data_IF_969633611167
#
_entry.id   IF_969633611167
#
_cell.length_a   1.000
_cell.length_b   1.000
_cell.length_c   1.000
_cell.angle_alpha   90.00
_cell.angle_beta   90.00
_cell.angle_gamma   90.00
#
_symmetry.space_group_name_H-M   'P 1'
#
loop_
_entity.id
_entity.type
_entity.pdbx_description
1 polymer ?
#
# COMPACT_ATOMS: atom_id res chain seq x y z
N UNK A 1 7.34 10.45 17.88
CA UNK A 1 7.17 9.36 16.56
C UNK A 1 8.37 9.80 15.62
N UNK A 2 8.80 8.61 15.07
CA UNK A 2 10.39 7.80 14.73
C UNK A 2 10.19 8.67 13.65
N UNK A 3 11.22 9.17 13.46
CA UNK A 3 11.65 10.15 12.13
C UNK A 3 11.64 9.36 11.08
N UNK A 4 12.29 7.88 11.35
CA UNK A 4 11.95 6.83 10.50
C UNK A 4 10.69 6.94 9.92
N UNK A 5 9.98 6.30 10.78
CA UNK A 5 7.93 6.45 10.41
C UNK A 5 7.73 7.39 9.13
N UNK A 6 8.50 8.60 9.65
CA UNK A 6 7.62 9.59 9.05
C UNK A 6 7.91 9.34 7.50
N UNK A 7 9.26 9.45 7.28
CA UNK A 7 9.96 9.23 6.08
C UNK A 7 9.97 7.99 5.23
N UNK A 8 9.31 7.14 6.17
CA UNK A 8 8.44 6.28 5.29
C UNK A 8 7.36 6.11 5.13
N UNK A 9 6.26 6.69 5.32
CA UNK A 9 4.77 7.35 5.29
C UNK A 9 5.17 7.87 4.04
N UNK A 10 6.17 9.35 3.40
CA UNK A 10 6.09 9.84 2.71
C UNK A 10 6.68 9.04 1.91
N UNK A 11 7.16 8.54 1.37
CA UNK A 11 7.48 7.30 0.07
C UNK A 11 6.46 6.89 -0.03
N UNK A 12 5.37 6.53 0.70
CA UNK A 12 4.45 5.22 0.76
C UNK A 12 3.42 6.25 -0.24
N UNK A 13 2.46 5.54 -1.67
CA UNK A 13 1.48 6.44 -2.40
C UNK A 13 0.61 6.95 -1.25
N UNK A 14 0.14 8.24 -1.97
CA UNK A 14 -0.76 8.87 -0.95
C UNK A 14 -2.47 7.83 -0.79
N UNK A 15 -2.65 7.88 0.36
CA UNK A 15 -4.05 7.11 0.49
C UNK A 15 -5.18 7.48 -0.23
N UNK A 16 -6.24 6.60 -0.43
CA UNK A 16 -7.30 6.86 -1.93
C UNK A 16 -7.85 7.89 -1.04
N UNK A 17 -7.91 8.24 0.16
CA UNK A 17 -8.94 9.01 1.03
C UNK A 17 -7.99 10.52 1.34
N UNK A 18 -8.15 11.41 1.42
CA UNK A 18 -8.07 12.47 2.35
C UNK A 18 -7.78 12.72 3.69
N UNK A 19 -7.08 12.62 4.53
CA UNK A 19 -6.76 12.43 5.78
C UNK A 19 -7.13 13.59 6.33
N UNK A 20 -6.32 14.77 5.43
CA UNK A 20 -7.07 15.88 6.41
C UNK A 20 -7.87 16.66 6.11
N UNK A 21 -9.44 16.56 6.22
CA UNK A 21 -10.45 16.97 6.30
C UNK A 21 -10.49 18.04 7.66
N UNK A 22 -9.90 19.06 8.08
CA UNK A 22 -10.29 19.45 9.10
C UNK A 22 -11.68 20.18 8.77
N UNK A 23 -12.39 20.36 9.82
CA UNK A 23 -13.61 20.12 10.18
C UNK A 23 -13.68 21.80 10.64
N UNK A 24 -13.26 22.94 9.83
CA UNK A 24 -13.09 23.97 10.80
C UNK A 24 -14.48 24.63 10.67
N UNK A 25 -15.31 24.45 12.24
CA UNK A 25 -15.94 25.44 12.60
C UNK A 25 -16.92 25.35 14.17
N UNK A 26 -16.63 25.53 14.96
CA UNK A 26 -17.63 25.36 16.14
C UNK A 26 -19.19 25.91 14.88
N UNK A 27 -20.29 25.25 15.76
CA UNK A 27 -21.50 25.76 14.81
C UNK A 27 -22.63 26.69 16.18
N UNK A 28 -22.32 27.84 15.28
CA UNK A 28 -22.89 28.90 16.32
C UNK A 28 -23.88 28.38 16.89
N UNK A 29 -24.16 28.66 18.34
CA UNK A 29 -25.30 28.36 18.81
C UNK A 29 -26.68 29.00 17.73
N UNK A 30 -27.93 28.07 17.81
CA UNK A 30 -28.80 28.20 17.32
C UNK A 30 -29.62 28.96 18.10
N UNK A 31 -29.85 30.14 17.82
CA UNK A 31 -30.72 31.18 18.55
C UNK A 31 -32.42 30.05 18.00
N UNK A 32 -33.27 30.16 18.79
CA UNK A 32 -34.59 29.85 18.56
C UNK A 32 -35.77 30.63 17.93
N UNK A 33 -35.54 30.22 16.20
CA UNK A 33 -36.34 31.55 15.76
C UNK A 33 -36.74 30.70 14.42
N UNK A 34 -37.69 29.95 14.05
CA UNK A 34 -38.55 29.77 13.04
C UNK A 34 -37.70 29.64 11.43
N UNK A 35 -36.95 29.08 11.28
CA UNK A 35 -36.73 28.83 10.19
C UNK A 35 -37.03 27.34 9.83
N UNK A 36 -37.87 26.42 9.11
CA UNK A 36 -38.13 24.90 8.59
C UNK A 36 -36.44 24.83 7.69
N UNK A 37 -35.13 24.23 8.70
CA UNK A 37 -34.24 24.11 8.58
C UNK A 37 -34.06 22.70 6.97
N UNK A 38 -34.69 23.00 5.97
CA UNK A 38 -35.00 21.86 5.05
C UNK A 38 -33.75 21.20 5.11
N UNK A 39 -33.89 19.88 5.19
CA UNK A 39 -32.68 18.84 5.12
C UNK A 39 -32.36 18.58 3.88
N UNK A 40 -31.75 19.32 3.14
CA UNK A 40 -31.49 19.30 2.02
C UNK A 40 -30.23 18.39 1.63
N UNK A 41 -29.70 17.93 2.34
CA UNK A 41 -28.57 16.65 2.28
C UNK A 41 -29.16 15.54 2.52
N UNK A 42 -30.03 15.32 2.91
CA UNK A 42 -30.90 14.25 3.32
C UNK A 42 -32.01 13.84 2.07
N UNK A 43 -32.12 15.06 1.44
CA UNK A 43 -32.50 15.00 -0.15
C UNK A 43 -31.80 14.44 -1.23
N UNK A 44 -30.49 14.24 -1.26
CA UNK A 44 -30.10 14.31 -2.11
C UNK A 44 -30.20 12.33 -2.22
N UNK A 45 -29.79 11.64 -3.66
CA UNK A 45 -30.13 10.55 -4.47
C UNK A 45 -28.82 9.90 -3.60
N UNK A 46 -29.32 8.75 -3.33
CA UNK A 46 -28.28 7.51 -2.70
C UNK A 46 -26.96 7.92 -3.26
N UNK A 47 -27.03 7.76 -4.75
CA UNK A 47 -25.41 7.74 -5.82
C UNK A 47 -24.78 9.29 -5.09
N UNK A 48 -25.01 9.92 -5.03
CA UNK A 48 -24.36 11.43 -4.65
C UNK A 48 -24.42 10.65 -3.02
N UNK A 49 -25.19 10.41 -1.99
CA UNK A 49 -24.93 9.87 -0.77
C UNK A 49 -23.54 9.34 -0.55
N UNK A 50 -23.60 7.82 -1.21
CA UNK A 50 -22.69 7.36 -1.65
C UNK A 50 -21.11 7.65 -2.07
N UNK A 51 -21.18 8.96 -3.23
CA UNK A 51 -19.98 9.23 -3.57
C UNK A 51 -19.38 10.15 -2.06
N UNK A 52 -20.18 10.78 -1.34
CA UNK A 52 -19.97 11.53 -0.28
C UNK A 52 -19.17 10.72 0.28
N UNK A 53 -20.03 9.89 0.98
CA UNK A 53 -19.05 8.86 2.05
C UNK A 53 -18.03 8.02 1.67
N UNK A 54 -17.88 7.48 0.29
CA UNK A 54 -16.91 7.10 -0.22
C UNK A 54 -15.23 8.25 0.11
N UNK A 55 -15.64 9.37 0.28
CA UNK A 55 -14.62 10.05 0.46
C UNK A 55 -13.89 10.67 1.55
N UNK A 56 -14.70 10.19 2.48
CA UNK A 56 -14.52 10.32 3.96
C UNK A 56 -13.99 9.55 4.79
N UNK A 57 -12.97 10.14 5.87
CA UNK A 57 -12.02 9.33 6.52
C UNK A 57 -12.78 7.68 7.24
N UNK A 58 -13.17 6.71 7.20
CA UNK A 58 -13.28 5.68 7.89
C UNK A 58 -14.28 6.07 9.17
N UNK A 59 -13.31 6.71 9.94
CA UNK A 59 -14.43 7.25 11.27
C UNK A 59 -15.30 8.36 10.89
N UNK A 60 -15.08 9.21 10.14
CA UNK A 60 -16.35 10.39 9.78
C UNK A 60 -17.20 9.52 8.89
N UNK A 61 -17.02 8.96 8.16
CA UNK A 61 -17.59 8.05 7.19
C UNK A 61 -18.56 7.24 7.87
N UNK A 62 -17.81 6.80 9.37
CA UNK A 62 -19.12 5.98 10.39
C UNK A 62 -20.33 6.72 11.00
N UNK A 63 -19.54 8.37 11.53
CA UNK A 63 -20.16 8.93 12.05
C UNK A 63 -21.41 9.36 11.58
N UNK A 64 -21.53 9.15 10.03
CA UNK A 64 -22.91 9.91 9.31
C UNK A 64 -23.48 8.35 9.59
N UNK A 65 -23.72 7.34 10.09
CA UNK A 65 -24.30 6.64 10.16
C UNK A 65 -25.63 6.94 11.37
N UNK A 66 -25.18 8.06 12.14
CA UNK A 66 -26.11 9.00 13.17
C UNK A 66 -26.95 10.01 12.73
N UNK A 67 -27.20 10.09 11.52
CA UNK A 67 -27.66 11.64 10.56
C UNK A 67 -29.29 10.46 10.57
N UNK A 68 -29.05 9.77 9.80
CA UNK A 68 -30.62 8.65 9.75
C UNK A 68 -30.24 7.48 9.87
N UNK A 69 -31.29 6.42 9.59
CA UNK A 69 -31.08 4.95 9.01
C UNK A 69 -30.97 4.86 8.05
N UNK A 70 -31.07 5.83 7.01
CA UNK A 70 -30.66 6.10 5.34
C UNK A 70 -28.81 6.06 5.74
N UNK A 71 -28.57 6.84 5.67
CA UNK A 71 -27.02 7.25 5.84
C UNK A 71 -26.48 6.04 6.50
N UNK A 72 -26.69 5.04 7.44
CA UNK A 72 -26.75 3.71 8.16
C UNK A 72 -26.56 2.89 6.94
N UNK A 73 -27.93 2.57 6.33
CA UNK A 73 -27.54 1.53 5.24
C UNK A 73 -26.62 1.75 3.94
N UNK A 74 -26.54 3.25 3.88
CA UNK A 74 -25.52 3.05 2.47
C UNK A 74 -24.30 3.41 3.23
N UNK A 75 -23.77 4.06 4.47
CA UNK A 75 -22.37 3.51 5.14
C UNK A 75 -22.00 1.97 4.46
N UNK A 76 -23.20 1.16 5.09
CA UNK A 76 -22.57 -0.18 5.41
C UNK A 76 -22.26 -1.07 4.10
N UNK A 77 -22.61 -0.14 2.93
CA UNK A 77 -22.51 -0.92 1.39
C UNK A 77 -21.58 -0.25 0.44
N UNK A 78 -20.71 0.96 1.51
CA UNK A 78 -19.92 1.06 0.78
C UNK A 78 -18.49 0.77 0.99
N UNK A 79 -17.57 0.27 -0.07
CA UNK A 79 -16.32 0.05 0.28
C UNK A 79 -15.26 0.55 1.39
N UNK A 80 -15.17 -0.57 2.57
CA UNK A 80 -14.22 0.87 3.24
C UNK A 80 -12.48 1.15 3.02
N UNK A 81 -12.51 1.70 3.47
CA UNK A 81 -10.84 2.57 3.25
C UNK A 81 -10.90 2.95 4.92
N UNK A 82 -9.70 1.44 5.62
CA UNK A 82 -9.14 2.16 6.62
C UNK A 82 -7.68 2.26 6.13
N UNK A 83 -7.52 3.67 7.31
CA UNK A 83 -6.12 4.69 7.38
C UNK A 83 -6.13 4.59 8.48
N UNK A 84 -4.92 3.96 9.23
CA UNK A 84 -4.31 4.01 10.50
C UNK A 84 -3.35 5.17 10.72
N UNK A 85 -3.25 6.20 9.36
CA UNK A 85 -1.82 6.67 9.52
C UNK A 85 -0.46 6.31 10.01
N UNK A 86 0.00 7.02 11.13
CA UNK A 86 1.09 6.75 12.29
C UNK A 86 0.77 5.34 13.33
N UNK A 87 -0.59 4.68 13.48
CA UNK A 87 -0.41 3.94 14.34
C UNK A 87 -1.27 4.26 15.46
N UNK A 88 -2.15 5.09 15.00
CA UNK A 88 -3.34 5.60 16.66
C UNK A 88 -4.62 4.25 16.86
N UNK A 89 -4.55 3.30 15.65
CA UNK A 89 -6.04 2.54 15.79
C UNK A 89 -4.95 0.82 16.29
N UNK A 90 -5.44 0.54 17.30
CA UNK A 90 -5.31 -0.76 17.97
C UNK A 90 -5.45 -1.62 16.62
N UNK A 91 -5.01 -2.44 16.31
CA UNK A 91 -5.56 -3.47 15.31
C UNK A 91 -6.26 -4.69 15.83
N UNK A 92 -6.59 -4.64 17.18
CA UNK A 92 -7.84 -5.53 17.55
C UNK A 92 -9.06 -5.06 17.16
N UNK A 93 -9.16 -3.43 17.27
CA UNK A 93 -10.01 -2.37 16.60
C UNK A 93 -10.21 -2.50 15.20
N UNK A 94 -8.93 -2.40 14.29
CA UNK A 94 -9.16 -2.38 13.04
C UNK A 94 -9.97 -4.00 12.35
N UNK A 95 -9.28 -4.97 13.34
CA UNK A 95 -9.97 -6.35 13.12
C UNK A 95 -11.68 -6.00 13.30
N UNK A 96 -11.91 -5.44 14.20
CA UNK A 96 -13.24 -5.49 14.28
C UNK A 96 -14.22 -4.56 13.83
N UNK A 97 -13.64 -3.45 13.53
CA UNK A 97 -13.75 -2.49 12.27
C UNK A 97 -14.30 -3.31 11.12
N UNK A 98 -13.47 -4.27 10.77
CA UNK A 98 -13.25 -5.18 9.20
C UNK A 98 -14.35 -6.30 9.26
N UNK A 99 -14.60 -6.90 10.65
CA UNK A 99 -15.74 -7.90 10.89
C UNK A 99 -16.73 -7.44 11.07
N UNK A 100 -17.01 -6.03 11.33
CA UNK A 100 -18.33 -4.99 11.87
C UNK A 100 -19.07 -4.72 10.41
N UNK A 101 -18.40 -4.70 9.55
CA UNK A 101 -18.79 -3.54 8.74
C UNK A 101 -19.15 -4.83 7.19
N UNK A 102 -19.81 -5.27 6.74
CA UNK A 102 -20.70 -6.20 5.78
C UNK A 102 -20.15 -6.01 3.97
N UNK A 103 -19.83 -4.61 3.66
CA UNK A 103 -19.07 -4.48 2.45
C UNK A 103 -17.92 -4.40 2.42
N UNK A 104 -17.27 -4.76 0.98
CA UNK A 104 -15.80 -5.17 0.51
C UNK A 104 -14.91 -3.96 1.20
N UNK A 105 -13.46 -4.33 0.84
CA UNK A 105 -12.31 -3.32 1.53
C UNK A 105 -11.81 -3.33 0.27
N UNK A 106 -11.69 -1.83 0.25
CA UNK A 106 -11.20 -1.47 -1.29
C UNK A 106 -9.50 -0.81 -0.80
N UNK A 107 -9.32 -0.16 0.41
CA UNK A 107 -7.97 -0.01 0.57
C UNK A 107 -7.74 0.05 2.17
N UNK A 108 -6.67 -0.67 2.50
CA UNK A 108 -5.96 -0.59 3.97
C UNK A 108 -4.73 -0.24 4.30
N UNK A 109 -4.48 1.13 5.41
CA UNK A 109 -3.13 1.57 5.17
C UNK A 109 -2.80 1.21 6.85
N UNK A 110 -2.29 0.38 7.26
CA UNK A 110 -1.83 0.08 8.40
C UNK A 110 -0.94 0.05 9.01
N UNK A 111 -0.42 1.29 10.32
CA UNK A 111 0.99 1.24 10.85
C UNK A 111 0.38 0.41 11.97
N UNK A 112 0.65 -1.18 11.72
CA UNK A 112 1.18 -2.41 12.68
C UNK A 112 1.86 -1.94 13.52
N UNK A 113 0.78 -2.18 15.23
CA UNK A 113 2.11 -2.40 16.33
C UNK A 113 2.82 -3.81 16.57
N UNK A 114 3.94 -3.70 17.03
CA UNK A 114 4.37 -5.08 17.02
C UNK A 114 3.79 -6.14 18.02
N UNK A 115 2.27 -6.13 17.97
CA UNK A 115 1.79 -7.24 18.17
C UNK A 115 0.60 -8.38 17.01
N UNK A 116 1.59 -9.72 17.18
CA UNK A 116 1.74 -10.52 16.24
C UNK A 116 -0.15 -11.15 15.82
N UNK A 117 -0.73 -11.57 17.35
CA UNK A 117 -1.87 -11.94 17.46
C UNK A 117 -3.04 -11.03 16.96
N UNK A 118 -2.74 -9.58 16.92
CA UNK A 118 -3.81 -8.89 16.26
C UNK A 118 -3.51 -8.33 15.28
N UNK A 119 -2.41 -8.41 14.82
CA UNK A 119 -1.93 -8.39 13.35
C UNK A 119 -2.49 -9.44 12.58
N UNK A 120 -2.45 -10.38 13.19
CA UNK A 120 -2.65 -11.92 12.24
C UNK A 120 -4.28 -11.87 12.05
N UNK A 121 -4.65 -11.23 13.00
CA UNK A 121 -6.62 -11.68 13.01
C UNK A 121 -6.49 -10.44 11.87
N UNK A 122 -6.25 -9.42 11.72
CA UNK A 122 -6.65 -8.02 10.81
C UNK A 122 -5.95 -8.62 9.59
N UNK A 123 -4.77 -9.74 9.45
CA UNK A 123 -4.44 -9.87 8.04
C UNK A 123 -5.37 -11.15 7.45
N UNK A 124 -6.19 -12.25 8.47
CA UNK A 124 -7.13 -12.79 8.38
C UNK A 124 -8.25 -12.70 7.58
N UNK A 125 -8.68 -11.10 8.20
CA UNK A 125 -9.88 -10.48 8.19
C UNK A 125 -10.06 -10.10 6.92
N UNK A 126 -8.66 -9.15 6.27
CA UNK A 126 -8.65 -9.09 4.83
C UNK A 126 -8.55 -10.21 3.89
N UNK A 127 -7.37 -11.12 3.95
CA UNK A 127 -8.08 -12.26 2.75
C UNK A 127 -9.13 -12.63 3.11
N UNK A 128 -9.65 -12.72 3.88
CA UNK A 128 -11.12 -13.31 3.86
C UNK A 128 -12.25 -12.67 3.40
N UNK A 129 -11.88 -10.79 2.84
CA UNK A 129 -12.33 -9.77 2.27
C UNK A 129 -12.06 -9.30 0.98
N UNK A 130 -10.75 -9.85 0.13
CA UNK A 130 -10.27 -9.80 -0.95
C UNK A 130 -10.02 -8.32 -1.17
N UNK A 131 -9.24 -7.96 -0.25
CA UNK A 131 -8.67 -6.45 -0.42
C UNK A 131 -7.76 -6.00 -1.46
N UNK A 132 -8.37 -4.50 -2.34
CA UNK A 132 -7.67 -4.55 -3.49
C UNK A 132 -6.23 -3.64 -3.13
N UNK A 133 -6.13 -2.92 -2.50
CA UNK A 133 -5.11 -2.31 -1.98
C UNK A 133 -4.50 -2.22 -0.69
N UNK A 134 -3.54 -2.97 -0.48
CA UNK A 134 -3.17 -2.80 1.01
C UNK A 134 -1.54 -2.35 0.79
N UNK A 135 -1.72 -1.69 2.19
CA UNK A 135 -0.44 -0.80 2.70
C UNK A 135 -0.04 -1.38 3.96
N UNK A 136 0.84 -1.75 4.02
CA UNK A 136 1.56 -1.79 5.75
C UNK A 136 2.59 -1.16 6.13
N UNK A 137 2.71 -0.79 7.13
CA UNK A 137 4.16 -0.26 7.84
C UNK A 137 3.66 -0.65 9.36
N UNK A 138 4.95 -1.31 9.75
CA UNK A 138 5.12 -1.54 11.02
C UNK A 138 6.31 -0.30 12.28
N UNK A 139 5.28 -0.03 13.14
CA UNK A 139 5.47 1.17 14.08
C UNK A 139 6.88 0.24 14.75
N UNK A 140 7.71 0.50 14.17
CA UNK A 140 9.49 -0.39 15.25
C UNK A 140 10.67 0.33 15.01
N UNK A 141 11.38 0.31 16.24
CA UNK A 141 12.74 0.44 15.71
C UNK A 141 13.20 -0.56 15.00
N UNK A 142 14.09 -0.29 13.82
CA UNK A 142 15.08 -1.44 13.39
C UNK A 142 16.31 -1.80 14.06
N UNK A 143 16.48 -3.25 13.87
CA UNK A 143 15.84 -3.94 12.92
C UNK A 143 14.71 -4.52 13.69
N UNK A 144 13.76 -4.50 12.24
CA UNK A 144 12.32 -5.30 12.06
C UNK A 144 12.49 -6.76 11.98
N UNK A 145 12.09 -7.09 13.65
CA UNK A 145 11.80 -8.78 13.77
C UNK A 145 10.59 -9.50 13.26
N UNK A 146 9.11 -8.42 12.84
CA UNK A 146 8.36 -8.47 12.39
C UNK A 146 8.29 -8.91 10.86
N UNK A 147 7.46 -10.26 10.68
CA UNK A 147 7.19 -10.47 9.02
C UNK A 147 5.70 -10.51 8.62
N UNK A 148 5.71 -10.06 7.58
CA UNK A 148 4.07 -9.78 6.94
C UNK A 148 3.85 -11.68 6.99
N UNK A 149 2.77 -11.69 7.48
CA UNK A 149 1.88 -12.87 7.14
C UNK A 149 1.63 -13.43 5.60
N UNK A 150 2.11 -14.62 5.15
CA UNK A 150 1.72 -15.64 3.95
C UNK A 150 0.74 -15.28 3.46
N UNK A 151 -0.53 -15.11 4.53
CA UNK A 151 -1.72 -15.52 3.78
C UNK A 151 -1.66 -13.84 2.88
N UNK A 152 -0.94 -13.09 3.10
CA UNK A 152 -1.17 -11.73 2.48
C UNK A 152 -1.09 -12.40 0.56
N UNK A 153 -0.06 -12.81 0.24
CA UNK A 153 0.06 -13.70 -0.98
C UNK A 153 -0.78 -14.39 -1.82
N UNK A 154 -2.01 -15.34 -0.42
CA UNK A 154 -3.12 -15.71 -1.63
C UNK A 154 -4.04 -15.05 -1.54
N UNK A 155 -4.14 -13.26 -1.34
CA UNK A 155 -5.32 -12.58 -2.03
C UNK A 155 -5.25 -12.15 -3.45
N UNK A 156 -6.04 -12.79 -4.27
CA UNK A 156 -6.51 -12.53 -5.72
C UNK A 156 -7.00 -11.42 -5.82
N UNK A 157 -7.76 -10.91 -5.50
CA UNK A 157 -7.66 -9.60 -6.20
C UNK A 157 -6.88 -8.72 -5.33
N UNK A 158 -5.81 -8.70 -4.78
CA UNK A 158 -4.85 -7.82 -4.34
C UNK A 158 -4.14 -7.14 -5.79
N UNK A 159 -4.22 -5.88 -5.82
CA UNK A 159 -4.75 -4.82 -7.14
C UNK A 159 -2.66 -3.83 -6.39
N UNK A 160 -2.75 -3.83 -5.61
CA UNK A 160 -1.74 -2.95 -4.76
C UNK A 160 -0.90 -3.40 -3.85
N UNK A 161 0.40 -3.42 -3.25
CA UNK A 161 0.73 -3.98 -1.98
C UNK A 161 1.95 -3.26 -1.43
N UNK A 162 2.08 -2.55 -0.55
CA UNK A 162 3.23 -1.92 -0.22
C UNK A 162 3.58 -2.15 1.01
N UNK A 163 5.08 -2.40 1.41
CA UNK A 163 5.33 -3.40 2.59
C UNK A 163 5.81 -2.09 3.11
N UNK A 164 6.18 -1.57 4.66
CA UNK A 164 7.08 -0.17 5.12
C UNK A 164 7.54 -0.99 6.44
N UNK A 165 9.66 -1.04 6.93
CA UNK A 165 9.59 -1.32 7.92
C UNK A 165 8.95 -2.95 8.34
N UNK A 166 9.24 -3.83 7.72
CA UNK A 166 9.12 -5.30 8.08
C UNK A 166 10.25 -6.18 6.83
N UNK A 167 9.98 -7.29 7.22
CA UNK A 167 10.85 -8.20 6.53
C UNK A 167 9.47 -8.81 5.94
N UNK A 168 9.52 -9.46 4.82
CA UNK A 168 9.01 -9.69 3.20
C UNK A 168 8.34 -11.07 3.49
N UNK A 169 7.05 -11.99 3.39
CA UNK A 169 6.58 -12.97 4.21
C UNK A 169 6.97 -14.07 3.63
N UNK A 170 7.38 -15.17 4.02
CA UNK A 170 8.27 -16.29 4.04
C UNK A 170 7.33 -16.97 2.17
N UNK A 171 7.43 -17.25 1.34
CA UNK A 171 7.35 -17.93 0.18
C UNK A 171 7.59 -19.78 0.29
N UNK A 172 8.20 -20.03 1.14
CA UNK A 172 8.24 -21.55 1.66
C UNK A 172 6.64 -22.05 2.17
N UNK A 173 6.62 -23.05 1.05
CA UNK A 173 5.17 -23.60 1.24
C UNK A 173 3.55 -23.15 0.85
N UNK A 174 4.27 -21.68 0.39
CA UNK A 174 2.49 -20.81 0.37
C UNK A 174 2.88 -20.53 -1.40
N UNK A 175 1.65 -21.23 -2.26
CA UNK A 175 1.82 -20.46 -3.82
C UNK A 175 1.40 -19.24 -4.18
N UNK A 176 1.77 -18.14 -3.95
CA UNK A 176 1.64 -16.85 -4.31
C UNK A 176 0.28 -17.15 -5.40
N UNK A 177 -0.84 -16.36 -5.22
CA UNK A 177 -2.08 -16.15 -6.12
C UNK A 177 -2.11 -14.50 -6.14
N UNK A 178 -1.07 -13.82 -6.49
CA UNK A 178 -1.47 -12.63 -6.19
C UNK A 178 -1.44 -12.69 -8.23
N UNK A 179 -3.03 -12.86 -8.55
CA UNK A 179 -3.02 -12.65 -10.36
C UNK A 179 -3.45 -11.25 -10.50
N UNK A 180 -4.08 -10.57 -9.57
CA UNK A 180 -4.53 -8.97 -9.94
C UNK A 180 -3.36 -7.59 -9.66
N UNK A 181 -2.16 -8.65 -9.44
CA UNK A 181 -1.29 -7.50 -8.83
C UNK A 181 -0.64 -6.83 -9.33
N UNK A 182 -1.21 -4.97 -9.60
CA UNK A 182 -0.14 -4.40 -10.77
C UNK A 182 0.98 -3.25 -9.76
N UNK A 183 0.59 -3.54 -8.57
CA UNK A 183 1.97 -2.71 -8.43
C UNK A 183 2.40 -3.13 -6.60
N UNK A 184 3.71 -3.74 -6.54
CA UNK A 184 4.30 -4.17 -5.88
C UNK A 184 5.70 -2.96 -5.10
N UNK A 185 5.57 -2.39 -3.89
CA UNK A 185 6.37 -1.51 -3.50
C UNK A 185 6.97 -1.71 -1.84
N UNK A 186 8.38 -2.08 -2.08
CA UNK A 186 9.26 -2.65 -0.67
C UNK A 186 10.05 -0.98 -0.21
N UNK A 187 9.53 -0.49 0.82
CA UNK A 187 10.04 0.45 1.39
C UNK A 187 10.60 0.11 2.60
N UNK A 188 12.06 0.88 2.96
CA UNK A 188 12.77 0.52 4.40
C UNK A 188 12.60 -0.96 4.91
N UNK A 189 12.21 -2.44 3.94
CA UNK A 189 12.34 -3.57 4.19
C UNK A 189 13.24 -4.34 4.03
N UNK A 190 13.14 -5.24 4.73
CA UNK A 190 14.46 -6.72 4.20
C UNK A 190 13.53 -8.01 3.47
N UNK A 191 13.67 -8.21 2.18
CA UNK A 191 13.60 -9.10 1.40
C UNK A 191 14.41 -9.90 0.64
N UNK A 192 14.53 -11.22 0.93
CA UNK A 192 15.36 -12.32 0.31
C UNK A 192 14.98 -12.14 -0.83
N UNK A 193 16.13 -12.32 -1.92
CA UNK A 193 16.20 -12.66 -3.24
C UNK A 193 15.65 -13.89 -3.83
N UNK A 194 15.37 -15.09 -2.95
CA UNK A 194 14.14 -16.08 -3.61
C UNK A 194 13.15 -15.91 -3.18
N UNK A 195 12.44 -15.29 -1.99
CA UNK A 195 11.46 -14.94 -2.00
C UNK A 195 10.63 -13.52 -3.51
N UNK A 196 11.31 -12.70 -3.57
CA UNK A 196 11.13 -12.19 -4.66
C UNK A 196 11.35 -12.77 -5.63
N UNK A 197 11.91 -13.71 -6.44
CA UNK A 197 12.31 -14.98 -7.27
C UNK A 197 11.21 -15.80 -7.11
N UNK A 198 10.43 -15.92 -6.17
CA UNK A 198 9.18 -16.95 -6.03
C UNK A 198 8.04 -15.57 -6.00
N UNK A 199 7.64 -14.76 -6.34
CA UNK A 199 6.24 -13.87 -6.38
C UNK A 199 6.41 -13.63 -7.74
N UNK A 200 7.45 -12.74 -8.18
CA UNK A 200 7.61 -11.88 -9.60
C UNK A 200 6.61 -12.61 -10.50
N UNK A 201 7.53 -13.97 -10.78
CA UNK A 201 6.68 -14.99 -12.17
C UNK A 201 4.89 -15.31 -11.99
N UNK A 202 4.76 -14.96 -10.43
CA UNK A 202 3.51 -15.19 -9.75
C UNK A 202 2.37 -14.13 -10.47
N UNK A 203 2.90 -12.98 -10.63
CA UNK A 203 1.97 -11.85 -10.77
C UNK A 203 1.94 -11.14 -12.35
N UNK A 204 1.40 -11.58 -13.17
CA UNK A 204 0.90 -11.82 -14.18
C UNK A 204 0.31 -10.46 -15.13
N UNK A 205 0.08 -9.67 -13.78
CA UNK A 205 -0.23 -8.31 -14.10
C UNK A 205 0.09 -7.25 -13.50
N UNK A 206 1.50 -7.64 -13.24
CA UNK A 206 2.22 -6.61 -12.44
C UNK A 206 3.25 -5.61 -13.23
N UNK A 207 2.49 -4.22 -13.17
CA UNK A 207 3.31 -3.13 -13.91
C UNK A 207 4.15 -2.47 -13.53
N UNK A 208 4.23 -2.07 -12.03
CA UNK A 208 4.84 -1.11 -11.35
C UNK A 208 5.87 -2.22 -9.86
N UNK A 209 6.99 -2.15 -10.14
CA UNK A 209 7.87 -3.00 -9.06
C UNK A 209 9.07 -1.71 -8.56
N UNK A 210 8.55 -1.30 -7.44
CA UNK A 210 9.36 -0.10 -6.15
C UNK A 210 10.21 -0.77 -5.12
N UNK A 211 11.54 -0.09 -5.12
CA UNK A 211 12.04 -0.35 -4.01
C UNK A 211 12.48 1.02 -3.29
N UNK A 212 12.30 1.08 -2.24
CA UNK A 212 12.62 2.48 -1.90
C UNK A 212 13.55 2.45 -0.27
N UNK A 213 14.73 3.35 -0.21
CA UNK A 213 15.22 2.91 1.10
C UNK A 213 15.56 1.42 1.58
N UNK A 214 15.88 0.59 1.34
CA UNK A 214 16.43 -0.35 0.91
C UNK A 214 17.69 -0.64 1.22
N UNK A 215 18.64 -1.11 2.33
CA UNK A 215 20.06 -0.80 2.46
C UNK A 215 20.59 -2.09 2.85
N UNK A 216 20.18 -3.06 3.36
CA UNK A 216 20.91 -4.17 2.96
C UNK A 216 20.37 -5.51 2.20
N UNK A 217 18.94 -5.65 1.71
CA UNK A 217 18.33 -6.57 1.35
C UNK A 217 17.34 -6.10 0.78
N UNK A 218 16.74 -6.72 -0.44
CA UNK A 218 17.63 -7.16 -1.48
C UNK A 218 18.95 -6.50 -2.14
N UNK A 219 19.84 -7.52 -2.25
CA UNK A 219 21.54 -7.23 -3.04
C UNK A 219 21.63 -7.48 -3.73
N UNK A 220 20.87 -8.31 -4.79
CA UNK A 220 21.31 -8.71 -5.83
C UNK A 220 19.26 -9.04 -6.64
N UNK A 221 18.77 -8.53 -7.38
CA UNK A 221 17.58 -7.95 -8.28
C UNK A 221 17.36 -8.70 -9.18
N UNK A 222 16.83 -9.79 -9.60
CA UNK A 222 16.49 -10.44 -11.06
C UNK A 222 15.39 -10.72 -11.27
N UNK A 223 14.25 -9.41 -12.11
CA UNK A 223 13.61 -9.46 -12.69
C UNK A 223 13.18 -10.01 -14.31
N UNK A 224 12.44 -10.52 -13.64
CA UNK A 224 11.60 -11.79 -15.22
C UNK A 224 10.05 -11.63 -15.18
N UNK A 225 9.84 -10.48 -15.98
CA UNK A 225 8.19 -10.51 -15.93
C UNK A 225 8.16 -9.49 -17.46
N UNK A 226 7.09 -10.42 -18.34
CA UNK A 226 6.44 -9.73 -19.22
C UNK A 226 5.42 -8.71 -19.26
N UNK A 227 4.62 -8.65 -17.87
CA UNK A 227 4.51 -7.63 -18.17
C UNK A 227 4.28 -6.11 -17.26
N UNK A 228 5.74 -6.46 -16.94
CA UNK A 228 5.84 -5.07 -15.87
C UNK A 228 6.35 -3.84 -17.04
N UNK A 229 6.30 -2.71 -16.56
CA UNK A 229 6.49 -1.61 -17.59
C UNK A 229 7.23 -0.72 -16.40
N UNK A 230 6.98 -1.04 -15.41
CA UNK A 230 8.49 0.46 -14.23
C UNK A 230 8.91 -0.20 -13.21
N UNK A 231 10.17 0.04 -13.08
CA UNK A 231 10.85 -0.44 -12.19
C UNK A 231 11.49 0.98 -11.49
N UNK A 232 11.20 0.93 -10.39
CA UNK A 232 11.56 2.25 -9.66
C UNK A 232 12.57 1.67 -8.15
N UNK A 233 13.98 2.37 -8.05
CA UNK A 233 14.93 2.11 -7.15
C UNK A 233 15.31 3.08 -6.59
N UNK A 234 14.25 3.28 -5.24
CA UNK A 234 14.52 5.19 -4.76
C UNK A 234 15.68 5.04 -3.89
N UNK A 235 16.53 6.34 -3.63
CA UNK A 235 17.12 5.57 -2.38
C UNK A 235 17.56 4.55 -1.81
N UNK A 236 18.02 3.20 -2.64
CA UNK A 236 18.51 1.89 -2.28
C UNK A 236 20.19 1.90 -2.51
N UNK A 237 20.25 0.77 -1.66
CA UNK A 237 21.50 0.13 -1.58
C UNK A 237 21.78 -1.19 -2.59
N UNK A 238 21.09 -1.29 -3.81
CA UNK A 238 21.26 -2.54 -4.40
C UNK A 238 21.97 -2.57 -5.13
N UNK A 239 23.37 -3.75 -5.08
CA UNK A 239 24.23 -3.88 -5.53
C UNK A 239 24.43 -4.38 -7.17
N UNK A 240 23.30 -5.03 -7.68
CA UNK A 240 22.76 -5.49 -8.64
C UNK A 240 22.02 -5.94 -8.99
N UNK A 241 21.24 -5.33 -9.97
CA UNK A 241 19.93 -5.32 -10.87
C UNK A 241 19.95 -5.83 -12.21
N UNK A 242 19.53 -6.95 -12.61
CA UNK A 242 19.33 -7.50 -13.51
C UNK A 242 17.71 -7.65 -14.74
N UNK A 243 17.88 -7.29 -15.67
CA UNK A 243 16.70 -7.15 -16.11
C UNK A 243 16.57 -8.21 -17.32
N UNK A 244 16.27 -9.14 -16.95
CA UNK A 244 16.31 -10.25 -17.83
C UNK A 244 14.71 -10.69 -18.31
N UNK A 245 14.68 -10.70 -20.16
CA UNK A 245 13.26 -10.91 -20.35
C UNK A 245 12.07 -10.25 -19.97
N UNK A 246 12.64 -8.66 -20.06
CA UNK A 246 11.29 -7.89 -19.47
C UNK A 246 10.95 -7.16 -21.10
N UNK A 247 10.06 -7.57 -21.81
CA UNK A 247 9.68 -7.08 -23.09
C UNK A 247 8.77 -5.49 -22.81
N UNK A 248 7.94 -5.59 -21.59
CA UNK A 248 7.08 -4.42 -21.71
C UNK A 248 7.94 -3.14 -20.77
N UNK A 249 8.69 -3.48 -20.20
CA UNK A 249 9.41 -2.88 -19.59
C UNK A 249 9.93 -1.32 -20.31
N UNK A 250 8.80 0.08 -19.92
CA UNK A 250 9.76 1.29 -20.76
C UNK A 250 10.18 2.06 -19.84
N UNK A 251 10.46 1.77 -18.33
CA UNK A 251 10.76 2.97 -17.31
C UNK A 251 11.74 1.97 -16.52
N UNK A 252 13.13 2.24 -16.60
CA UNK A 252 14.01 1.98 -14.75
C UNK A 252 14.16 3.13 -14.38
N UNK A 253 14.00 3.76 -13.07
CA UNK A 253 14.58 4.77 -12.80
C UNK A 253 14.85 4.23 -11.06
N UNK A 254 16.44 4.60 -11.34
CA UNK A 254 16.89 4.29 -10.40
C UNK A 254 17.97 5.97 -9.74
N UNK A 255 17.83 5.41 -8.20
CA UNK A 255 18.07 6.43 -7.70
C UNK A 255 19.04 5.89 -6.06
N UNK A 256 20.49 5.80 -6.16
CA UNK A 256 21.16 5.05 -4.80
C UNK A 256 21.21 5.86 -3.90
N UNK A 257 21.53 5.61 -2.54
CA UNK A 257 21.71 6.06 -1.02
C UNK A 257 22.85 6.36 -1.10
N UNK A 258 23.16 7.47 -1.11
CA UNK A 258 24.45 8.18 -1.21
C UNK A 258 25.92 7.51 -2.57
N UNK A 259 27.13 7.04 -2.40
CA UNK A 259 27.63 7.41 -3.83
C UNK A 259 27.97 5.67 -3.78
N UNK A 260 26.82 4.75 -3.73
CA UNK A 260 26.18 3.92 -3.78
C UNK A 260 26.15 2.62 -5.26
N UNK A 261 27.65 2.31 -5.20
CA UNK A 261 27.65 1.75 -6.66
C UNK A 261 26.67 0.61 -7.05
N UNK A 262 25.79 0.68 -7.99
CA UNK A 262 24.73 -0.39 -8.58
C UNK A 262 25.08 -0.41 -9.49
N UNK A 263 25.46 -1.83 -10.14
CA UNK A 263 25.62 -2.20 -11.64
C UNK A 263 24.41 -3.61 -12.31
N UNK A 264 24.00 -2.61 -13.05
CA UNK A 264 22.26 -2.65 -14.15
C UNK A 264 22.86 -3.54 -15.25
N UNK A 265 22.30 -4.52 -15.27
CA UNK A 265 22.42 -5.13 -16.57
C UNK A 265 21.35 -5.79 -16.89
N UNK A 266 20.84 -5.21 -18.27
CA UNK A 266 20.01 -5.57 -19.02
C UNK A 266 19.81 -5.90 -20.40
N UNK A 267 19.52 -7.34 -20.21
CA UNK A 267 19.58 -8.58 -21.76
C UNK A 267 18.32 -8.51 -22.73
N UNK A 268 17.22 -8.35 -22.46
CA UNK A 268 16.34 -7.88 -22.69
C UNK A 268 14.98 -7.14 -22.70
N UNK A 269 15.36 -6.04 -22.90
CA UNK A 269 13.79 -5.22 -22.24
C UNK A 269 14.21 -4.00 -23.76
N UNK A 270 13.37 -4.01 -24.96
CA UNK A 270 13.24 -3.90 -26.17
C UNK A 270 12.41 -2.29 -26.29
N UNK A 271 11.37 -2.45 -25.28
CA UNK A 271 10.64 -1.04 -24.82
C UNK A 271 11.43 -0.07 -24.21
N UNK A 272 12.86 -0.11 -23.51
CA UNK A 272 13.03 0.42 -22.44
C UNK A 272 13.14 2.04 -23.08
N UNK A 273 12.16 2.97 -22.59
CA UNK A 273 12.40 4.54 -23.17
C UNK A 273 13.38 5.42 -22.28
N UNK A 274 12.80 5.00 -20.67
CA UNK A 274 13.54 5.79 -19.64
C UNK A 274 14.48 4.92 -18.98
N UNK A 275 15.78 5.45 -19.16
CA UNK A 275 16.82 5.12 -17.61
C UNK A 275 16.58 6.71 -16.94
N UNK A 276 16.26 6.56 -15.46
CA UNK A 276 16.21 7.77 -14.86
C UNK A 276 17.46 7.87 -14.57
N UNK A 277 17.94 8.64 -12.57
CA UNK A 277 19.32 8.83 -12.22
C UNK A 277 20.09 7.58 -12.82
N UNK A 278 21.00 8.12 -13.75
CA UNK A 278 22.51 7.19 -13.71
C UNK A 278 23.60 8.28 -13.84
N UNK A 279 24.21 7.97 -12.91
CA UNK A 279 25.50 8.82 -12.66
C UNK A 279 26.53 7.47 -12.88
N UNK A 280 27.51 7.70 -14.38
CA UNK A 280 28.31 6.69 -15.08
C UNK A 280 29.66 6.48 -14.26
N UNK A 281 29.72 7.15 -12.86
CA UNK A 281 30.87 6.91 -12.02
C UNK A 281 30.62 6.19 -11.55
N UNK A 282 29.20 6.11 -10.77
CA UNK A 282 28.62 4.85 -9.45
C UNK A 282 28.22 3.38 -10.59
N UNK A 283 27.49 4.37 -11.56
CA UNK A 283 27.16 3.28 -12.02
C UNK A 283 27.47 2.19 -13.21
N UNK A 284 27.65 0.55 -12.95
CA UNK A 284 27.72 0.49 -14.01
C UNK A 284 26.45 -0.22 -15.25
N UNK A 285 26.51 -0.30 -16.63
CA UNK A 285 25.57 -0.23 -17.31
C UNK A 285 26.10 -1.31 -18.36
N UNK A 286 25.60 -2.80 -18.30
CA UNK A 286 25.66 -3.35 -19.31
C UNK A 286 24.63 -4.04 -19.90
N UNK A 287 24.63 -3.37 -21.63
CA UNK A 287 23.25 -4.11 -22.53
C UNK A 287 23.69 -5.10 -23.31
N UNK A 288 23.36 -6.41 -23.08
CA UNK A 288 23.51 -7.38 -23.79
C UNK A 288 22.23 -7.53 -25.11
#
# INVERSE_FOLDING_TARGET
MDETLAAVLSYLPSPAVSSSAYLSSPFPAVSPGDDEEEDRVGRLPDAILRNIISRLPTKDAARTAVLSSRWRHLWTSIPLSLDDGAGGLAPTTAAAALASHPGPVRSTRLAASQDPEGVASVFASLAARGVEDLLVVVNGSWPVEWRVPSDVLGCAALGRLWIGLCQFPDTTGVAPALLSLQELGIVHSSVPDRDLHAVIPRCPVLETLAFALTQDYPRYVHIWSESLSCVVIWKSMLREVHLDDAPDVDRLLVEPIADAATHIKIIKAPKLKILGYFDVGLHQLKID
#
